data_IF_537564477276
#
_entry.id   IF_537564477276
#
_cell.length_a   1.000
_cell.length_b   1.000
_cell.length_c   1.000
_cell.angle_alpha   90.00
_cell.angle_beta   90.00
_cell.angle_gamma   90.00
#
_symmetry.space_group_name_H-M   'P 1'
#
loop_
_entity.id
_entity.type
_entity.pdbx_description
1 polymer ?
#
# COMPACT_ATOMS: atom_id res chain seq x y z
N UNK A 1 -7.59 4.99 -1.95
CA UNK A 1 -7.51 4.13 -1.08
C UNK A 1 -7.40 2.62 -1.93
N UNK A 2 -6.57 1.59 -1.16
CA UNK A 2 -6.27 0.36 -1.51
C UNK A 2 -6.79 -0.64 -0.24
N UNK A 3 -7.18 -1.60 -0.86
CA UNK A 3 -8.18 -2.76 0.14
C UNK A 3 -7.81 -3.93 -0.32
N UNK A 4 -7.41 -4.93 0.41
CA UNK A 4 -7.11 -6.30 0.41
C UNK A 4 -5.78 -6.33 0.25
N UNK A 5 -4.87 -5.61 0.70
CA UNK A 5 -3.26 -5.98 0.45
C UNK A 5 -3.11 -6.77 1.85
N UNK A 6 -1.49 -7.24 1.36
CA UNK A 6 -0.91 -8.01 2.33
C UNK A 6 -1.46 -7.83 3.68
N UNK A 7 -1.23 -6.57 4.32
CA UNK A 7 -1.18 -5.51 5.68
C UNK A 7 -2.79 -6.19 6.26
N UNK A 8 -3.58 -6.05 4.92
CA UNK A 8 -5.32 -6.60 5.10
C UNK A 8 -5.34 -8.02 5.23
N UNK A 9 -4.09 -8.83 5.14
CA UNK A 9 -4.28 -10.53 5.49
C UNK A 9 -5.49 -10.98 4.57
N UNK A 10 -4.63 -10.59 3.38
CA UNK A 10 -5.74 -11.19 1.88
C UNK A 10 -5.49 -12.59 1.75
N UNK A 11 -4.21 -13.21 1.92
CA UNK A 11 -4.00 -14.31 1.85
C UNK A 11 -4.72 -15.58 2.97
N UNK A 12 -5.12 -14.90 3.80
CA UNK A 12 -5.85 -16.32 4.78
C UNK A 12 -7.54 -15.76 4.46
N UNK A 13 -7.62 -14.91 3.54
CA UNK A 13 -9.23 -14.70 3.29
C UNK A 13 -9.98 -15.89 1.88
N UNK A 14 -10.93 -16.42 2.09
CA UNK A 14 -11.31 -17.22 1.31
C UNK A 14 -12.01 -16.55 0.37
N UNK A 15 -11.88 -16.92 -1.14
CA UNK A 15 -12.43 -16.49 -1.92
C UNK A 15 -14.02 -15.61 -1.72
N UNK A 16 -14.80 -16.43 -1.15
CA UNK A 16 -16.48 -15.97 -1.10
C UNK A 16 -16.29 -14.03 -0.12
N UNK A 17 -15.49 -14.56 1.00
CA UNK A 17 -14.73 -13.17 1.99
C UNK A 17 -14.49 -12.38 0.92
N UNK A 18 -13.61 -12.43 -0.02
CA UNK A 18 -13.13 -11.58 -0.27
C UNK A 18 -13.82 -10.71 -1.61
N UNK A 19 -14.99 -11.19 -1.94
CA UNK A 19 -16.08 -10.51 -2.91
C UNK A 19 -17.01 -9.79 -2.22
N UNK A 20 -17.28 -10.49 -0.71
CA UNK A 20 -17.93 -9.50 0.55
C UNK A 20 -17.40 -8.49 0.91
N UNK A 21 -16.10 -8.59 1.02
CA UNK A 21 -15.08 -7.24 1.18
C UNK A 21 -15.93 -6.21 -0.02
N UNK A 22 -15.15 -7.08 -1.36
CA UNK A 22 -15.22 -5.33 -1.95
C UNK A 22 -16.69 -4.93 -2.29
N UNK A 23 -17.94 -6.03 -2.18
CA UNK A 23 -19.24 -5.46 -1.95
C UNK A 23 -19.14 -4.25 -1.04
N UNK A 24 -18.90 -4.52 0.26
CA UNK A 24 -19.07 -3.78 1.41
C UNK A 24 -18.63 -2.45 1.23
N UNK A 25 -16.86 -2.52 0.78
CA UNK A 25 -16.29 -1.25 0.97
C UNK A 25 -16.70 -0.61 -0.11
N UNK A 26 -16.98 -1.24 -1.68
CA UNK A 26 -17.27 -0.19 -2.62
C UNK A 26 -18.84 0.77 -1.99
N UNK A 27 -19.69 -0.69 -1.52
CA UNK A 27 -20.78 0.42 -1.04
C UNK A 27 -20.73 1.58 -0.19
N UNK A 28 -19.89 1.02 1.03
CA UNK A 28 -19.23 2.27 1.71
C UNK A 28 -18.52 3.26 1.54
N UNK A 29 -17.55 3.10 0.83
CA UNK A 29 -17.15 3.84 -0.35
C UNK A 29 -17.82 4.87 -1.22
N UNK A 30 -19.38 4.65 -2.00
CA UNK A 30 -19.86 5.28 -2.61
C UNK A 30 -19.24 6.28 -3.21
N UNK A 31 -18.02 6.02 -3.96
CA UNK A 31 -17.35 6.86 -4.67
C UNK A 31 -17.41 8.30 -4.15
N UNK A 32 -16.56 8.35 -3.10
CA UNK A 32 -16.28 9.52 -2.57
C UNK A 32 -14.56 9.55 -2.61
N UNK A 33 -13.93 8.50 -2.90
CA UNK A 33 -12.63 8.57 -3.34
C UNK A 33 -12.20 7.14 -4.01
N UNK A 34 -11.03 7.73 -4.68
CA UNK A 34 -10.81 6.21 -5.66
C UNK A 34 -9.98 5.05 -5.12
N UNK A 35 -11.01 4.17 -5.22
CA UNK A 35 -10.65 2.62 -4.86
C UNK A 35 -10.36 1.89 -5.47
N UNK A 36 -9.03 1.37 -5.41
CA UNK A 36 -8.09 -0.07 -5.93
C UNK A 36 -8.56 -1.31 -5.26
N UNK A 37 -8.77 -2.24 -5.57
CA UNK A 37 -8.75 -3.83 -4.78
C UNK A 37 -7.46 -4.97 -4.91
N UNK A 38 -7.08 -5.29 -4.26
CA UNK A 38 -5.93 -6.28 -4.33
C UNK A 38 -6.72 -7.55 -4.96
N UNK A 39 -6.14 -7.72 -5.82
CA UNK A 39 -6.45 -9.01 -7.07
C UNK A 39 -6.30 -9.97 -6.84
N UNK A 40 -4.80 -10.14 -6.21
CA UNK A 40 -3.55 -11.04 -6.13
C UNK A 40 -4.31 -12.46 -5.68
N UNK A 41 -3.69 -13.58 -6.28
CA UNK A 41 -4.19 -14.86 -5.76
C UNK A 41 -3.35 -15.89 -6.45
N UNK A 42 -3.46 -17.18 -5.56
CA UNK A 42 -2.01 -18.03 -6.57
C UNK A 42 -3.23 -18.47 -7.88
N UNK A 43 -4.48 -18.70 -7.61
CA UNK A 43 -5.13 -19.20 -8.76
C UNK A 43 -5.48 -17.81 -9.88
N UNK A 44 -5.14 -18.11 -10.92
CA UNK A 44 -5.13 -17.06 -12.12
C UNK A 44 -6.62 -16.87 -12.71
N UNK A 45 -7.50 -17.57 -12.08
CA UNK A 45 -9.19 -17.52 -12.05
C UNK A 45 -9.57 -16.83 -11.43
N UNK A 46 -9.28 -17.26 -9.86
CA UNK A 46 -9.85 -16.13 -9.09
C UNK A 46 -9.30 -14.45 -9.12
N UNK A 47 -8.28 -14.72 -9.78
CA UNK A 47 -7.45 -13.15 -9.96
C UNK A 47 -8.48 -12.40 -11.08
N UNK A 48 -8.93 -13.19 -12.30
CA UNK A 48 -9.43 -12.47 -12.96
C UNK A 48 -11.27 -12.35 -12.74
N UNK A 49 -11.96 -13.17 -12.02
CA UNK A 49 -13.01 -12.86 -11.27
C UNK A 49 -13.13 -11.84 -10.52
N UNK A 50 -12.23 -11.71 -9.30
CA UNK A 50 -12.09 -10.74 -8.30
C UNK A 50 -12.00 -9.29 -9.33
N UNK A 51 -10.89 -8.99 -10.08
CA UNK A 51 -10.86 -7.99 -11.30
C UNK A 51 -12.19 -7.23 -11.46
N UNK A 52 -12.93 -8.78 -12.57
CA UNK A 52 -14.16 -8.54 -12.99
C UNK A 52 -15.30 -7.62 -11.98
N UNK A 53 -15.39 -8.32 -10.95
CA UNK A 53 -16.00 -8.53 -9.54
C UNK A 53 -16.17 -6.77 -9.38
N UNK A 54 -14.65 -6.44 -9.00
CA UNK A 54 -14.12 -5.12 -8.79
C UNK A 54 -14.80 -4.35 -9.57
N UNK A 55 -14.50 -4.59 -10.68
CA UNK A 55 -15.32 -3.62 -12.04
C UNK A 55 -17.01 -3.31 -11.41
N UNK A 56 -17.55 -4.27 -11.47
CA UNK A 56 -18.91 -4.42 -11.09
C UNK A 56 -19.36 -3.38 -10.34
N UNK A 57 -18.34 -3.55 -9.12
CA UNK A 57 -18.97 -2.81 -7.56
C UNK A 57 -18.27 -1.59 -7.40
N UNK A 58 -17.65 -1.06 -9.18
CA UNK A 58 -17.50 -0.11 -8.84
C UNK A 58 -16.11 0.76 -8.20
N UNK A 59 -15.21 -0.30 -7.92
CA UNK A 59 -13.65 0.48 -7.95
C UNK A 59 -13.75 0.92 -9.47
N UNK A 60 -12.10 1.97 -8.94
CA UNK A 60 -11.89 2.35 -10.11
C UNK A 60 -10.61 1.69 -10.90
N UNK A 61 -9.65 0.89 -10.06
CA UNK A 61 -8.42 0.09 -9.85
C UNK A 61 -8.72 -0.77 -9.31
N UNK A 62 -7.64 -1.70 -10.09
CA UNK A 62 -7.32 -3.20 -9.28
C UNK A 62 -5.78 -3.00 -9.23
N UNK A 63 -5.10 -3.89 -7.57
CA UNK A 63 -3.89 -4.17 -7.39
C UNK A 63 -3.15 -5.31 -7.77
N UNK A 64 -2.38 -5.79 -8.67
CA UNK A 64 -2.03 -6.88 -8.53
C UNK A 64 -0.48 -7.37 -8.71
N UNK A 65 -0.32 -8.50 -7.62
CA UNK A 65 1.82 -8.71 -7.26
C UNK A 65 1.93 -9.53 -8.83
N UNK A 66 2.99 -9.17 -8.97
CA UNK A 66 3.39 -10.12 -10.57
C UNK A 66 5.18 -10.49 -9.64
N UNK A 67 4.88 -11.71 -10.22
CA UNK A 67 6.07 -12.46 -9.90
C UNK A 67 7.49 -12.37 -10.64
N UNK A 68 8.80 -11.84 -10.69
CA UNK A 68 9.87 -12.39 -11.31
C UNK A 68 9.79 -14.11 -11.65
N UNK A 69 9.37 -14.69 -10.67
CA UNK A 69 9.65 -16.29 -10.56
C UNK A 69 8.84 -17.32 -12.16
N UNK A 70 8.18 -16.19 -12.87
CA UNK A 70 7.40 -16.36 -13.95
C UNK A 70 8.17 -15.72 -15.20
N UNK A 71 8.29 -16.37 -16.20
CA UNK A 71 8.75 -15.33 -17.71
C UNK A 71 7.90 -14.49 -18.33
N UNK A 72 8.48 -13.42 -18.66
CA UNK A 72 7.92 -11.93 -18.63
C UNK A 72 6.78 -12.45 -20.00
N UNK A 73 6.63 -13.30 -20.70
CA UNK A 73 5.69 -13.36 -21.80
C UNK A 73 3.98 -13.55 -20.88
N UNK A 74 4.65 -14.41 -19.72
CA UNK A 74 3.06 -15.41 -18.94
C UNK A 74 2.77 -14.27 -18.66
N UNK A 75 3.73 -13.13 -17.82
CA UNK A 75 3.66 -11.81 -16.80
C UNK A 75 2.60 -10.97 -17.90
N UNK A 76 2.83 -10.74 -18.95
CA UNK A 76 2.21 -10.26 -19.97
C UNK A 76 0.90 -10.65 -20.30
N UNK A 77 0.52 -11.96 -20.93
CA UNK A 77 -0.55 -13.10 -21.00
C UNK A 77 -1.34 -12.35 -20.34
N UNK A 78 -1.15 -12.85 -18.97
CA UNK A 78 -1.76 -12.65 -17.83
C UNK A 78 -2.47 -11.40 -17.28
N UNK A 79 -1.37 -10.08 -17.04
CA UNK A 79 -1.98 -8.80 -17.25
C UNK A 79 -2.81 -8.71 -18.41
N UNK A 80 -2.75 -9.08 -19.34
CA UNK A 80 -3.70 -8.45 -20.63
C UNK A 80 -4.95 -9.04 -20.50
N UNK A 81 -5.15 -10.81 -19.82
CA UNK A 81 -6.28 -11.21 -19.71
C UNK A 81 -7.33 -10.55 -18.08
N UNK A 82 -6.49 -9.69 -17.24
CA UNK A 82 -6.59 -8.95 -16.15
C UNK A 82 -7.54 -7.48 -17.24
N UNK A 83 -6.65 -7.16 -17.87
CA UNK A 83 -6.84 -6.13 -18.24
C UNK A 83 -7.88 -5.50 -19.11
N UNK A 84 -8.48 -6.66 -19.85
CA UNK A 84 -10.19 -6.97 -20.54
C UNK A 84 -11.02 -6.93 -19.38
N UNK A 85 -11.30 -7.51 -18.40
CA UNK A 85 -11.79 -7.53 -17.11
C UNK A 85 -12.13 -6.20 -16.20
N UNK A 86 -10.84 -6.00 -16.19
CA UNK A 86 -10.31 -4.96 -15.05
C UNK A 86 -11.08 -3.53 -15.29
N UNK A 87 -11.33 -2.52 -13.91
CA UNK A 87 -11.28 -1.11 -13.93
C UNK A 87 -10.53 -0.19 -14.83
N UNK A 88 -10.28 0.98 -15.38
CA UNK A 88 -9.52 1.71 -15.73
C UNK A 88 -8.19 1.65 -15.53
N UNK A 89 -7.68 1.53 -13.82
CA UNK A 89 -6.55 1.35 -12.93
C UNK A 89 -6.17 -0.51 -13.03
N UNK A 90 -5.15 0.02 -13.27
CA UNK A 90 -3.98 -1.77 -13.26
C UNK A 90 -3.08 -1.16 -12.20
N UNK A 91 -2.85 -1.57 -10.77
CA UNK A 91 -1.47 -1.02 -9.95
C UNK A 91 -0.77 -2.67 -10.27
N UNK A 92 0.42 -2.96 -11.33
CA UNK A 92 1.13 -3.65 -10.63
C UNK A 92 2.00 -3.58 -9.07
N UNK A 93 2.01 -4.88 -8.30
CA UNK A 93 2.58 -4.44 -7.11
C UNK A 93 4.11 -5.42 -7.33
N UNK A 94 5.21 -4.94 -7.41
CA UNK A 94 6.81 -5.10 -7.50
C UNK A 94 6.75 -5.64 -5.97
N UNK A 95 6.60 -6.62 -5.43
CA UNK A 95 7.14 -6.99 -3.79
C UNK A 95 8.15 -8.01 -4.39
N UNK A 96 8.71 -7.73 -3.27
CA UNK A 96 10.38 -8.82 -3.26
C UNK A 96 11.50 -8.32 -1.79
N UNK A 97 10.54 -8.68 -0.69
CA UNK A 97 11.48 -7.99 0.91
C UNK A 97 12.95 -8.86 0.54
N UNK A 98 13.59 -9.47 -0.08
CA UNK A 98 14.76 -10.54 -0.16
C UNK A 98 15.39 -9.86 -1.55
N UNK A 99 14.97 -9.14 -2.18
CA UNK A 99 15.89 -8.85 -3.66
C UNK A 99 15.47 -7.17 -4.34
N UNK A 100 15.60 -7.35 -5.56
CA UNK A 100 15.56 -6.03 -6.43
C UNK A 100 14.27 -6.03 -7.07
N UNK A 101 13.17 -7.87 -6.79
CA UNK A 101 12.17 -7.57 -7.74
C UNK A 101 12.03 -7.62 -8.98
N UNK A 102 10.63 -7.09 -9.90
CA UNK A 102 10.84 -7.21 -11.33
C UNK A 102 12.20 -6.22 -11.68
N UNK A 103 12.72 -6.72 -13.15
CA UNK A 103 13.37 -6.34 -13.76
C UNK A 103 13.21 -4.88 -14.69
N UNK A 104 13.56 -3.09 -14.18
CA UNK A 104 12.88 -2.12 -14.87
C UNK A 104 12.72 -2.63 -16.42
N UNK A 105 13.62 -2.87 -17.17
CA UNK A 105 12.91 -3.68 -18.92
C UNK A 105 11.90 -4.17 -19.07
N UNK A 106 11.42 -5.53 -17.90
CA UNK A 106 10.59 -6.30 -17.68
C UNK A 106 9.34 -4.95 -17.77
N UNK A 107 9.45 -4.44 -16.44
CA UNK A 107 8.06 -2.89 -16.22
C UNK A 107 7.76 -2.60 -17.55
N UNK A 108 9.28 -1.70 -18.04
CA UNK A 108 8.78 -1.10 -19.08
C UNK A 108 8.45 -1.69 -20.43
N UNK A 109 8.51 -2.82 -20.50
CA UNK A 109 7.85 -4.01 -21.68
C UNK A 109 6.65 -3.90 -21.33
N UNK A 110 5.69 -4.78 -19.99
CA UNK A 110 4.52 -4.88 -19.47
C UNK A 110 4.08 -3.31 -19.61
N UNK A 111 4.06 -2.27 -19.58
CA UNK A 111 4.03 -0.87 -19.29
C UNK A 111 3.49 -0.49 -20.74
N UNK A 112 4.22 -0.83 -21.52
CA UNK A 112 4.49 -0.49 -23.42
C UNK A 112 2.87 -1.10 -23.98
N UNK A 113 2.80 -2.65 -23.27
CA UNK A 113 1.92 -3.34 -23.73
C UNK A 113 0.15 -3.51 -23.22
N UNK A 114 0.47 -3.08 -21.76
CA UNK A 114 -1.06 -2.77 -21.11
C UNK A 114 -1.52 -1.90 -20.90
N UNK A 115 -2.27 -0.98 -21.87
CA UNK A 115 -2.85 0.07 -21.47
C UNK A 115 -3.39 0.18 -20.40
N UNK A 116 -4.06 -0.27 -19.45
CA UNK A 116 -4.50 -0.06 -18.12
C UNK A 116 -3.09 -0.06 -16.98
N UNK A 117 -2.26 -0.40 -17.48
CA UNK A 117 -1.25 -0.60 -16.21
C UNK A 117 -0.53 0.97 -16.30
N UNK A 118 -1.19 1.75 -15.36
CA UNK A 118 -0.85 3.02 -15.60
C UNK A 118 -0.33 3.45 -13.83
N UNK A 119 -0.06 2.34 -12.77
CA UNK A 119 0.58 2.40 -11.42
C UNK A 119 1.11 1.42 -11.25
N UNK A 120 2.58 1.29 -10.57
CA UNK A 120 3.40 0.78 -9.94
C UNK A 120 3.85 0.92 -8.78
N UNK A 121 3.36 0.15 -7.43
CA UNK A 121 4.00 -0.25 -6.18
C UNK A 121 4.99 -0.97 -5.80
N UNK A 122 6.08 -0.17 -5.72
CA UNK A 122 7.43 -0.81 -5.44
C UNK A 122 7.49 -0.99 -4.35
N UNK A 123 8.25 -2.22 -3.41
CA UNK A 123 8.17 -2.84 -2.54
C UNK A 123 9.53 -3.88 -2.08
N UNK A 124 10.25 -3.59 -2.87
CA UNK A 124 11.93 -3.90 -3.00
C UNK A 124 12.54 -3.79 -1.96
N UNK A 125 14.09 -4.19 -2.26
CA UNK A 125 14.87 -3.49 -1.68
C UNK A 125 15.57 -2.57 -2.43
N UNK A 126 16.24 -1.37 -1.77
CA UNK A 126 17.03 -0.30 -2.81
C UNK A 126 16.11 0.15 -3.54
N UNK A 127 14.93 -0.18 -3.02
CA UNK A 127 13.86 1.27 -4.21
C UNK A 127 13.91 2.23 -5.02
N UNK A 128 14.75 3.28 -4.19
CA UNK A 128 14.99 4.20 -4.65
C UNK A 128 15.49 4.63 -5.93
N UNK A 129 16.73 4.34 -6.36
CA UNK A 129 16.83 3.86 -7.79
C UNK A 129 16.34 3.25 -9.12
N UNK A 130 15.23 2.14 -8.45
CA UNK A 130 14.07 1.76 -9.45
C UNK A 130 13.24 3.31 -9.90
N UNK A 131 12.42 4.02 -8.58
CA UNK A 131 11.80 5.19 -8.63
C UNK A 131 12.28 5.76 -9.36
N UNK A 132 13.43 6.39 -9.78
CA UNK A 132 14.35 7.44 -10.58
C UNK A 132 14.10 6.61 -12.31
N UNK A 133 14.66 5.11 -12.39
CA UNK A 133 14.44 5.02 -13.52
C UNK A 133 13.09 5.05 -14.31
N UNK A 134 12.54 4.68 -13.21
CA UNK A 134 11.00 4.11 -14.26
C UNK A 134 10.38 5.68 -14.24
N UNK A 135 10.45 6.85 -13.45
CA UNK A 135 10.36 7.66 -14.11
C UNK A 135 10.18 8.54 -15.04
N UNK A 136 12.28 8.58 -15.45
CA UNK A 136 13.06 9.03 -16.22
C UNK A 136 12.08 8.09 -17.51
N UNK A 137 12.76 6.61 -17.53
CA UNK A 137 11.97 6.17 -18.77
C UNK A 137 10.72 6.07 -19.37
N UNK A 138 9.84 5.96 -18.27
CA UNK A 138 8.31 6.41 -18.78
C UNK A 138 7.70 7.96 -19.16
N UNK A 139 8.70 8.90 -18.60
CA UNK A 139 8.24 10.31 -18.41
C UNK A 139 7.51 10.67 -17.45
N UNK A 140 7.39 10.44 -16.70
CA UNK A 140 6.26 10.10 -15.35
C UNK A 140 4.63 9.70 -15.72
N UNK A 141 4.34 8.98 -16.86
CA UNK A 141 3.45 8.23 -17.51
C UNK A 141 3.22 7.55 -16.67
N UNK A 142 4.02 6.31 -16.31
CA UNK A 142 3.61 5.41 -15.43
C UNK A 142 3.99 5.90 -13.71
N UNK A 143 2.60 6.00 -13.19
CA UNK A 143 2.54 6.53 -11.66
C UNK A 143 3.64 5.51 -10.49
N UNK A 144 4.23 5.81 -10.16
CA UNK A 144 4.46 5.39 -9.13
C UNK A 144 4.47 5.51 -7.42
N UNK A 145 4.48 4.21 -6.51
CA UNK A 145 3.39 4.18 -5.41
C UNK A 145 5.20 3.59 -4.65
N UNK A 146 4.87 4.47 -3.52
CA UNK A 146 6.06 3.98 -2.59
C UNK A 146 5.38 2.87 -1.83
N UNK A 147 5.79 1.74 -1.40
CA UNK A 147 5.24 0.76 -0.32
C UNK A 147 6.23 0.59 0.79
N UNK A 148 6.11 -0.76 1.13
CA UNK A 148 7.01 -1.11 2.43
C UNK A 148 7.23 0.01 3.56
N UNK A 149 5.56 -0.06 4.73
CA UNK A 149 5.61 1.16 5.72
C UNK A 149 6.39 2.38 5.58
N UNK A 150 6.47 2.82 3.85
CA UNK A 150 6.87 4.09 3.97
C UNK A 150 8.03 4.56 4.90
N UNK A 151 9.44 3.36 4.73
CA UNK A 151 10.67 3.52 5.42
C UNK A 151 11.61 4.86 4.97
N UNK A 152 11.38 4.97 3.46
CA UNK A 152 11.88 5.72 2.44
C UNK A 152 11.20 7.06 2.12
N UNK A 153 10.24 7.36 2.64
CA UNK A 153 9.21 8.44 2.57
C UNK A 153 10.07 9.62 2.07
N UNK A 154 10.77 10.63 3.00
CA UNK A 154 12.18 11.28 2.60
C UNK A 154 12.58 10.86 1.17
N UNK A 155 12.83 9.91 1.05
CA UNK A 155 14.42 9.92 -0.63
C UNK A 155 13.47 9.41 -1.41
N UNK A 156 12.30 8.87 -1.18
CA UNK A 156 11.30 9.02 -2.42
C UNK A 156 10.53 9.86 -2.69
N UNK A 157 10.05 10.60 -1.84
CA UNK A 157 9.37 12.43 -1.81
C UNK A 157 10.15 13.06 -2.89
N UNK A 158 12.02 13.17 -2.52
CA UNK A 158 12.94 13.79 -3.06
C UNK A 158 13.19 13.19 -4.58
N UNK A 159 12.71 12.06 -4.97
CA UNK A 159 12.46 11.24 -6.55
C UNK A 159 11.38 11.27 -7.04
N UNK A 160 10.47 12.51 -6.59
CA UNK A 160 8.92 12.96 -7.45
C UNK A 160 8.08 11.60 -7.10
N UNK A 161 8.04 10.62 -5.85
CA UNK A 161 7.02 9.23 -5.87
C UNK A 161 5.73 9.75 -5.91
N UNK A 162 5.11 9.56 -6.80
CA UNK A 162 3.21 10.13 -6.92
C UNK A 162 3.02 9.72 -5.80
N UNK A 163 2.63 8.32 -5.17
CA UNK A 163 1.61 8.43 -4.04
C UNK A 163 2.74 7.38 -2.76
N UNK A 164 2.24 7.40 -1.36
CA UNK A 164 2.23 6.42 -0.59
C UNK A 164 1.42 5.43 -0.11
N UNK A 165 1.33 4.59 0.68
CA UNK A 165 0.59 3.51 0.85
C UNK A 165 0.77 3.18 2.34
N UNK A 166 0.29 3.51 3.04
CA UNK A 166 0.34 3.18 4.56
C UNK A 166 -0.28 2.34 5.11
N UNK A 167 0.05 1.83 6.28
CA UNK A 167 -0.81 0.85 6.89
C UNK A 167 -2.20 1.16 7.49
N UNK A 168 -1.18 2.74 8.55
CA UNK A 168 -2.20 3.51 9.44
C UNK A 168 -1.47 4.77 9.91
N UNK A 169 -1.87 5.68 10.49
CA UNK A 169 -1.45 6.65 10.70
C UNK A 169 -1.43 7.77 9.55
N UNK A 170 -2.75 7.53 8.75
CA UNK A 170 -2.89 8.01 7.18
C UNK A 170 -3.10 9.66 7.56
N UNK A 171 -3.43 10.22 8.65
CA UNK A 171 -3.44 11.44 8.24
C UNK A 171 -2.18 12.34 8.92
N UNK A 172 -1.44 11.78 9.59
CA UNK A 172 0.36 12.33 9.70
C UNK A 172 1.01 12.41 8.66
N UNK A 173 0.85 11.16 7.98
CA UNK A 173 1.47 10.38 6.62
C UNK A 173 0.77 12.23 5.49
N UNK A 174 -0.54 12.25 5.50
CA UNK A 174 -0.99 13.43 4.95
C UNK A 174 -0.17 14.81 5.05
N UNK A 175 -0.02 14.88 6.41
CA UNK A 175 0.38 16.27 6.74
C UNK A 175 2.29 16.18 6.38
N UNK A 176 2.91 15.10 6.74
CA UNK A 176 3.90 15.17 6.07
C UNK A 176 4.75 15.66 4.62
N UNK A 177 3.28 14.76 3.33
CA UNK A 177 3.17 15.02 2.23
C UNK A 177 2.91 15.95 1.93
N UNK A 178 1.98 16.70 2.62
CA UNK A 178 1.33 18.00 2.18
C UNK A 178 2.57 19.09 2.63
N UNK A 179 3.05 19.49 3.82
CA UNK A 179 4.16 20.02 3.95
C UNK A 179 5.43 19.77 3.36
N UNK A 180 5.76 18.70 2.72
CA UNK A 180 6.92 18.78 1.87
C UNK A 180 6.27 19.30 0.11
N UNK A 181 4.85 18.76 -0.09
CA UNK A 181 4.68 19.44 -1.62
C UNK A 181 4.28 21.38 -1.32
N UNK A 182 4.38 21.64 0.03
CA UNK A 182 4.37 22.85 -0.21
C UNK A 182 5.70 23.77 0.19
N UNK A 183 6.62 22.83 -0.15
CA UNK A 183 7.77 23.65 -0.56
C UNK A 183 8.56 23.22 1.49
N UNK A 184 8.26 23.14 2.22
CA UNK A 184 8.53 23.11 3.55
C UNK A 184 8.99 22.17 4.29
N UNK A 185 10.05 21.61 3.53
CA UNK A 185 10.67 20.47 3.41
C UNK A 185 11.57 20.00 4.86
N UNK A 186 12.03 21.01 5.67
CA UNK A 186 12.25 20.93 7.14
C UNK A 186 11.60 20.64 7.66
N UNK A 187 10.32 21.07 7.96
CA UNK A 187 9.53 20.41 8.77
C UNK A 187 8.69 19.50 8.20
N UNK A 188 8.81 19.24 7.27
CA UNK A 188 8.07 17.59 6.93
C UNK A 188 9.04 16.44 7.11
N UNK A 189 10.35 16.85 7.15
CA UNK A 189 11.79 15.99 7.96
C UNK A 189 11.62 15.90 9.34
N UNK A 190 11.18 16.79 10.04
CA UNK A 190 11.10 17.33 11.73
C UNK A 190 9.85 16.06 11.95
N UNK A 191 8.91 16.37 11.11
CA UNK A 191 7.94 15.31 11.23
C UNK A 191 8.46 13.83 11.16
N UNK A 192 8.82 13.74 10.08
CA UNK A 192 9.01 12.23 10.00
C UNK A 192 10.06 11.25 10.85
N UNK A 193 11.10 12.46 11.37
CA UNK A 193 11.80 11.68 12.28
C UNK A 193 10.93 11.18 13.64
N UNK A 194 10.08 12.15 13.79
CA UNK A 194 9.20 11.88 15.06
C UNK A 194 8.25 10.09 14.85
N UNK A 195 7.98 10.11 13.40
CA UNK A 195 7.56 8.48 13.11
C UNK A 195 8.55 7.67 13.06
N UNK A 196 9.87 7.88 12.61
CA UNK A 196 11.03 6.61 12.91
C UNK A 196 11.00 5.73 13.74
N UNK A 197 10.47 6.23 15.55
CA UNK A 197 10.68 4.86 16.29
C UNK A 197 9.43 3.87 16.12
N UNK A 198 8.31 4.44 15.34
CA UNK A 198 7.62 3.81 15.18
C UNK A 198 7.37 2.58 13.84
N UNK A 199 8.13 3.23 12.78
CA UNK A 199 8.62 2.54 11.81
C UNK A 199 9.51 1.52 12.29
N UNK A 200 10.24 2.06 12.75
CA UNK A 200 11.49 0.76 13.19
C UNK A 200 10.76 -0.26 14.11
N UNK A 201 10.00 -0.14 14.98
CA UNK A 201 9.14 -1.28 15.43
C UNK A 201 8.18 -2.22 14.91
N UNK A 202 7.80 -1.19 13.98
CA UNK A 202 6.59 -1.99 12.53
C UNK A 202 7.06 -2.72 11.87
N UNK A 203 8.55 -2.21 11.00
CA UNK A 203 9.63 -3.28 10.26
C UNK A 203 10.23 -3.83 10.51
N UNK A 204 9.67 -4.75 11.62
CA UNK A 204 10.49 -5.73 12.03
C UNK A 204 10.07 -6.67 11.26
N UNK A 205 9.22 -7.04 11.09
CA UNK A 205 8.20 -8.42 10.30
C UNK A 205 6.85 -7.32 9.71
N UNK A 206 5.85 -7.83 9.01
CA UNK A 206 4.77 -7.85 8.37
C UNK A 206 4.03 -8.15 9.10
N UNK A 207 4.28 -9.41 10.31
CA UNK A 207 3.56 -9.87 11.03
C UNK A 207 3.14 -8.90 12.50
N UNK A 208 4.35 -7.69 12.76
CA UNK A 208 4.48 -7.06 13.57
C UNK A 208 3.84 -5.62 13.23
N UNK A 209 3.49 -5.57 11.99
CA UNK A 209 3.57 -4.33 11.57
C UNK A 209 1.71 -4.55 11.54
N UNK A 210 1.14 -5.79 11.02
CA UNK A 210 -0.61 -5.81 10.86
C UNK A 210 -1.07 -5.87 12.34
N UNK A 211 -0.13 -6.72 14.01
CA UNK A 211 -0.92 -6.83 15.11
C UNK A 211 -0.76 -5.37 15.34
N UNK A 212 0.52 -4.42 15.26
CA UNK A 212 0.74 -3.18 15.96
C UNK A 212 -0.36 -2.33 15.29
N UNK A 213 -0.79 -2.26 14.16
CA UNK A 213 -1.89 -1.38 13.35
C UNK A 213 -3.47 -1.35 13.89
N UNK A 214 -3.25 -3.09 14.12
CA UNK A 214 -4.77 -3.50 14.59
C UNK A 214 -4.91 -2.74 15.84
N UNK A 215 -4.43 -3.23 16.59
CA UNK A 215 -4.01 -2.36 17.76
C UNK A 215 -4.26 -0.58 18.11
N UNK A 216 -3.44 -0.39 17.09
CA UNK A 216 -3.64 1.20 16.85
C UNK A 216 -5.38 1.41 16.39
N UNK A 217 -5.67 0.54 15.61
CA UNK A 217 -7.08 0.84 14.83
C UNK A 217 -7.86 0.82 15.73
N UNK A 218 -8.04 -0.12 16.93
CA UNK A 218 -8.95 -0.33 18.44
C UNK A 218 -8.84 1.17 19.46
N UNK A 219 -7.44 1.44 19.50
CA UNK A 219 -7.59 2.65 20.29
C UNK A 219 -7.64 4.11 19.72
N UNK A 220 -8.03 3.53 18.41
CA UNK A 220 -8.47 5.02 17.46
C UNK A 220 -10.13 4.92 17.68
N UNK A 221 -10.62 3.78 18.56
CA UNK A 221 -12.27 3.27 18.15
C UNK A 221 -13.00 3.00 17.15
N UNK A 222 -11.57 2.50 15.74
CA UNK A 222 -12.18 2.19 14.57
C UNK A 222 -12.17 1.04 13.99
N UNK A 223 -11.77 -0.03 15.29
CA UNK A 223 -11.91 -1.57 15.03
C UNK A 223 -12.09 -1.98 16.47
N UNK A 224 -13.32 -2.97 16.65
CA UNK A 224 -13.75 -3.40 18.04
C UNK A 224 -12.75 -4.48 18.75
N UNK A 225 -12.28 -4.86 17.71
CA UNK A 225 -11.03 -5.96 18.20
C UNK A 225 -9.60 -6.20 17.51
N UNK A 226 -8.33 -6.31 17.72
CA UNK A 226 -7.34 -6.15 17.41
C UNK A 226 -7.01 -7.76 16.74
N UNK A 227 -7.65 -8.84 16.51
CA UNK A 227 -7.95 -10.00 15.91
C UNK A 227 -7.14 -9.82 14.42
N UNK A 228 -6.07 -11.40 14.41
CA UNK A 228 -5.12 -11.17 13.69
C UNK A 228 -5.93 -12.67 13.08
N UNK A 229 -5.60 -12.85 11.71
CA UNK A 229 -5.85 -13.91 11.18
C UNK A 229 -4.74 -15.32 11.12
N UNK A 230 -3.70 -14.36 10.78
CA UNK A 230 -2.18 -15.29 10.70
C UNK A 230 -1.78 -15.54 12.16
N UNK A 231 -1.62 -16.54 12.55
CA UNK A 231 -1.37 -16.96 14.22
C UNK A 231 -0.02 -16.87 14.22
N UNK A 232 0.81 -16.27 13.20
CA UNK A 232 1.90 -15.68 13.59
C UNK A 232 2.09 -13.77 14.27
N UNK A 233 0.88 -13.08 13.96
CA UNK A 233 0.55 -11.85 14.00
C UNK A 233 0.32 -12.17 15.50
N UNK A 234 1.66 -11.70 16.23
CA UNK A 234 1.51 -12.10 18.13
C UNK A 234 2.88 -11.58 18.26
N UNK A 235 2.74 -10.50 19.53
CA UNK A 235 3.98 -9.84 20.32
C UNK A 235 4.17 -11.33 21.02
N UNK A 236 5.52 -11.60 21.34
CA UNK A 236 5.76 -11.31 22.67
C UNK A 236 5.67 -10.49 23.79
N UNK A 237 6.76 -10.82 25.01
CA UNK A 237 5.93 -10.16 26.24
C UNK A 237 7.20 -8.87 25.97
N UNK A 238 7.91 -8.82 25.57
CA UNK A 238 8.79 -7.57 25.58
C UNK A 238 8.60 -6.69 24.00
N UNK A 239 7.85 -7.53 23.26
CA UNK A 239 7.54 -6.69 22.14
C UNK A 239 6.32 -6.10 22.88
N UNK A 240 5.02 -6.46 23.34
CA UNK A 240 3.77 -6.11 23.93
C UNK A 240 4.39 -4.76 24.86
N UNK A 241 5.33 -4.70 25.64
CA UNK A 241 5.39 -3.67 26.60
C UNK A 241 5.86 -2.49 25.48
N UNK A 242 7.01 -2.62 24.38
CA UNK A 242 7.38 -1.95 23.62
C UNK A 242 6.44 -1.28 22.55
N UNK A 243 5.42 -1.89 22.05
CA UNK A 243 4.44 -1.52 21.31
C UNK A 243 3.12 -1.09 21.81
N UNK A 244 2.95 -0.85 23.63
CA UNK A 244 2.46 -0.05 24.46
C UNK A 244 3.10 1.43 24.26
N UNK A 245 4.01 1.62 24.24
CA UNK A 245 4.39 2.37 24.30
C UNK A 245 4.67 3.63 23.20
N UNK A 246 4.91 2.56 22.12
CA UNK A 246 4.87 2.96 20.44
C UNK A 246 3.69 3.41 20.21
N UNK A 247 2.26 2.93 20.68
CA UNK A 247 0.79 3.09 20.75
C UNK A 247 0.61 3.97 20.71
N UNK A 248 1.20 4.87 22.65
CA UNK A 248 0.28 5.96 22.91
C UNK A 248 1.08 7.08 22.08
N UNK A 249 2.80 6.89 21.87
CA UNK A 249 3.39 7.76 21.46
C UNK A 249 2.21 8.08 19.60
N UNK A 250 1.93 6.67 18.65
CA UNK A 250 1.18 6.93 17.51
C UNK A 250 0.08 7.79 17.69
N UNK A 251 -0.49 7.94 18.55
CA UNK A 251 -1.92 8.26 19.41
C UNK A 251 -1.42 9.91 18.95
N UNK A 252 -1.04 10.68 20.08
CA UNK A 252 -0.32 11.78 20.33
C UNK A 252 0.56 12.32 19.07
N UNK A 253 0.86 11.45 18.23
CA UNK A 253 1.44 12.48 17.29
C UNK A 253 0.01 12.76 16.19
N UNK A 254 -0.55 11.83 16.22
CA UNK A 254 -2.04 11.84 15.29
C UNK A 254 -2.84 13.25 15.90
N UNK A 255 -3.06 13.52 17.17
CA UNK A 255 -3.93 14.02 17.87
C UNK A 255 -3.18 15.59 17.87
N UNK A 256 -1.51 15.58 17.76
CA UNK A 256 -1.19 17.05 18.12
C UNK A 256 -0.76 17.48 16.85
N UNK A 257 -0.71 16.73 15.60
CA UNK A 257 -0.35 17.41 14.20
C UNK A 257 -1.45 17.28 13.10
N UNK A 258 -2.64 16.42 13.23
CA UNK A 258 -3.95 16.51 12.60
C UNK A 258 -4.88 17.56 12.81
N UNK A 259 -4.93 17.49 14.03
CA UNK A 259 -5.92 19.06 15.27
C UNK A 259 -5.78 20.11 14.91
N UNK A 260 -4.63 20.20 14.35
CA UNK A 260 -4.69 21.65 13.82
C UNK A 260 -4.78 22.23 12.85
N UNK A 261 -5.60 21.51 11.60
CA UNK A 261 -5.60 21.86 10.53
C UNK A 261 -7.06 21.79 10.37
N UNK A 262 -8.15 21.42 11.64
CA UNK A 262 -9.36 22.05 11.91
C UNK A 262 -10.06 22.82 12.46
N UNK A 263 -8.96 24.01 12.92
CA UNK A 263 -8.79 25.17 13.42
C UNK A 263 -8.77 26.52 12.37
N UNK A 264 -8.26 26.29 10.90
CA UNK A 264 -8.56 26.89 10.18
C UNK A 264 -9.24 27.04 8.31
N UNK A 265 -10.64 26.01 8.39
CA UNK A 265 -11.22 26.00 8.29
C UNK A 265 -12.86 27.17 9.11
#
# INVERSE_FOLDING_TARGET
MLGLDFAGEQQTLSKPERIEFIKVVAKENNKRIPLIISVTSSDPETSIELAKLSKIYGAQGVCIQISNEMCLARNIDFLQEISKVSPQIIMVQDLDWSGNGLGIDSIIKMFNQIEKFNWLKIETLGAGPKYTAIKELTKGKLKVCGGWAVTQLLDALNRGVDAFIPTGMEGFYTKIYNQYQSGNEKFARELFYKLLPVLNFTNQHLDISIKFFKELRVKEGLFSNSYCRLKSAKFDWYQEKEANVLLQRALLLCDEYIDEDKHYE
#
